data_IF_418937387718
#
_entry.id   IF_418937387718
#
_cell.length_a   1.000
_cell.length_b   1.000
_cell.length_c   1.000
_cell.angle_alpha   90.00
_cell.angle_beta   90.00
_cell.angle_gamma   90.00
#
_symmetry.space_group_name_H-M   'P 1'
#
loop_
_entity.id
_entity.type
_entity.pdbx_description
1 polymer ?
#
# COMPACT_ATOMS: atom_id res chain seq x y z
N UNK A 1 -10.62 -28.80 -15.27
CA UNK A 1 -10.28 -28.52 -13.95
C UNK A 1 -9.85 -27.06 -14.14
N UNK A 2 -10.38 -26.00 -14.12
CA UNK A 2 -9.94 -24.74 -14.79
C UNK A 2 -9.96 -23.37 -13.93
N UNK A 3 -7.87 -23.37 -13.19
CA UNK A 3 -7.77 -22.56 -12.62
C UNK A 3 -8.26 -21.04 -12.94
N UNK A 4 -9.63 -20.72 -12.23
CA UNK A 4 -9.95 -19.46 -12.36
C UNK A 4 -8.47 -18.13 -12.16
N UNK A 5 -7.97 -17.47 -12.61
CA UNK A 5 -7.01 -16.64 -12.34
C UNK A 5 -8.32 -15.33 -11.86
N UNK A 6 -8.43 -15.46 -10.70
CA UNK A 6 -9.14 -14.36 -9.93
C UNK A 6 -8.18 -13.07 -9.76
N UNK A 7 -8.51 -12.38 -10.98
CA UNK A 7 -7.82 -11.04 -10.61
C UNK A 7 -8.38 -10.00 -9.85
N UNK A 8 -7.94 -10.80 -8.27
CA UNK A 8 -8.66 -9.50 -7.70
C UNK A 8 -8.19 -8.17 -7.46
N UNK A 9 -9.36 -7.62 -7.83
CA UNK A 9 -9.00 -6.00 -8.38
C UNK A 9 -8.15 -5.46 -7.36
N UNK A 10 -7.17 -4.83 -7.35
CA UNK A 10 -6.34 -4.03 -6.65
C UNK A 10 -6.80 -2.85 -6.48
N UNK A 11 -7.86 -3.23 -4.81
CA UNK A 11 -8.64 -2.51 -4.60
C UNK A 11 -7.42 -1.04 -4.19
N UNK A 12 -7.86 0.06 -4.49
CA UNK A 12 -7.09 1.07 -3.55
C UNK A 12 -7.49 1.38 -2.30
N UNK A 13 -6.33 1.20 -1.30
CA UNK A 13 -6.30 1.62 -0.01
C UNK A 13 -5.86 3.23 0.10
N UNK A 14 -7.16 3.63 1.28
CA UNK A 14 -6.95 4.86 1.63
C UNK A 14 -5.98 5.27 2.91
N UNK A 15 -5.43 6.32 3.69
CA UNK A 15 -4.77 6.23 4.71
C UNK A 15 -5.10 5.29 5.57
N UNK A 16 -6.46 5.25 6.34
CA UNK A 16 -6.85 4.47 7.33
C UNK A 16 -6.40 3.04 7.67
N UNK A 17 -6.95 2.39 6.31
CA UNK A 17 -6.46 0.84 6.15
C UNK A 17 -5.45 0.70 6.01
N UNK A 18 -4.30 1.43 5.15
CA UNK A 18 -2.84 1.66 5.51
C UNK A 18 -2.32 1.36 6.30
N UNK A 19 -2.63 2.29 7.31
CA UNK A 19 -2.05 2.44 8.92
C UNK A 19 -2.36 0.94 9.36
N UNK A 20 -3.85 0.49 9.29
CA UNK A 20 -4.38 -0.93 9.60
C UNK A 20 -3.31 -1.90 9.34
N UNK A 21 -3.23 -2.04 8.05
CA UNK A 21 -2.14 -3.20 7.37
C UNK A 21 -0.89 -2.68 7.57
N UNK A 22 -0.33 -1.62 7.69
CA UNK A 22 1.09 -1.59 7.70
C UNK A 22 1.33 -0.97 9.46
N UNK A 23 1.03 -1.20 10.20
CA UNK A 23 1.00 -0.90 11.63
C UNK A 23 1.76 0.67 11.75
N UNK A 24 2.53 1.31 10.66
CA UNK A 24 3.19 2.48 10.58
C UNK A 24 2.32 4.08 10.69
N UNK A 25 2.86 4.90 11.67
CA UNK A 25 2.69 6.14 11.62
C UNK A 25 2.71 7.26 10.32
N UNK A 26 2.13 7.51 9.85
CA UNK A 26 2.14 8.54 8.83
C UNK A 26 3.27 9.35 8.71
N UNK A 27 4.00 9.76 9.63
CA UNK A 27 5.53 10.34 9.97
C UNK A 27 6.32 9.15 9.30
N UNK A 28 6.58 8.28 9.92
CA UNK A 28 7.19 6.83 9.40
C UNK A 28 7.04 6.49 7.50
N UNK A 29 5.83 6.13 7.81
CA UNK A 29 5.49 6.04 6.57
C UNK A 29 6.20 7.22 5.08
N UNK A 30 5.64 8.78 5.77
CA UNK A 30 6.48 9.60 4.61
C UNK A 30 8.03 9.17 4.55
N UNK A 31 9.06 9.29 5.76
CA UNK A 31 10.11 8.50 6.05
C UNK A 31 10.42 7.66 4.83
N UNK A 32 9.73 6.88 4.59
CA UNK A 32 9.96 5.93 4.24
C UNK A 32 9.89 5.95 2.51
N UNK A 33 8.68 6.91 2.42
CA UNK A 33 8.47 7.40 0.87
C UNK A 33 9.84 7.78 0.64
N UNK A 34 10.11 8.57 1.55
CA UNK A 34 11.84 9.22 1.10
C UNK A 34 13.05 8.78 0.56
N UNK A 35 13.09 7.50 1.17
CA UNK A 35 14.08 6.28 1.38
C UNK A 35 13.50 5.50 -0.15
N UNK A 36 12.57 5.75 -0.78
CA UNK A 36 12.02 4.59 -1.68
C UNK A 36 11.85 3.57 -1.23
N UNK A 37 11.84 3.42 0.21
CA UNK A 37 11.00 2.22 0.66
C UNK A 37 9.40 1.91 1.24
N UNK A 38 8.93 3.09 0.23
CA UNK A 38 7.45 2.69 0.51
C UNK A 38 6.52 2.95 -0.63
N UNK A 39 5.98 2.21 -0.98
CA UNK A 39 4.38 2.09 -1.99
C UNK A 39 4.20 3.61 -2.91
N UNK A 40 3.74 3.97 -3.67
CA UNK A 40 4.31 5.48 -3.95
C UNK A 40 2.66 6.14 -4.19
N UNK A 41 2.55 6.90 -3.45
CA UNK A 41 1.00 7.39 -3.41
C UNK A 41 0.25 7.48 -4.99
N UNK A 42 -0.71 7.20 -4.90
CA UNK A 42 -1.66 8.02 -6.31
C UNK A 42 -2.61 8.82 -5.85
N UNK A 43 -2.63 10.12 -6.44
CA UNK A 43 -3.95 10.82 -6.53
C UNK A 43 -4.71 9.63 -7.28
N UNK A 44 -5.96 9.83 -6.37
CA UNK A 44 -7.56 9.04 -6.33
C UNK A 44 -8.58 10.19 -7.28
N UNK A 45 -8.41 11.45 -6.85
CA UNK A 45 -8.91 12.30 -8.01
C UNK A 45 -8.08 13.67 -8.24
N UNK A 46 -7.62 14.04 -9.46
CA UNK A 46 -7.02 15.01 -9.57
C UNK A 46 -6.96 16.59 -9.07
N UNK A 47 -8.71 16.31 -8.31
CA UNK A 47 -8.94 17.99 -7.81
C UNK A 47 -8.74 17.86 -6.03
N UNK A 48 -8.34 16.59 -5.59
CA UNK A 48 -8.57 16.31 -4.33
C UNK A 48 -7.12 15.91 -3.82
N UNK A 49 -7.25 16.31 -2.70
CA UNK A 49 -5.87 15.80 -1.61
C UNK A 49 -6.43 13.87 -1.26
N UNK A 50 -6.93 13.29 -1.83
CA UNK A 50 -7.27 11.53 -2.12
C UNK A 50 -6.36 11.18 -2.56
N UNK A 51 -5.14 10.87 -1.62
CA UNK A 51 -4.06 9.70 -1.82
C UNK A 51 -4.63 8.55 -1.78
N UNK A 52 -4.42 7.05 -2.38
CA UNK A 52 -4.36 6.28 -2.27
C UNK A 52 -3.04 5.25 -2.18
N UNK A 53 -3.38 3.68 -1.93
CA UNK A 53 -2.35 2.86 -2.38
C UNK A 53 -2.74 2.03 -3.13
N UNK A 54 -2.10 0.51 -4.20
CA UNK A 54 -2.85 -0.35 -3.90
C UNK A 54 -2.68 -1.27 -2.71
N UNK A 55 -3.71 -1.74 -2.82
CA UNK A 55 -3.70 -2.96 -1.54
C UNK A 55 -2.39 -3.97 -2.04
N UNK A 56 -1.85 -4.91 -3.19
CA UNK A 56 -1.17 -5.83 -3.59
C UNK A 56 -0.02 -4.63 -3.63
N UNK A 57 0.58 -3.93 -4.02
CA UNK A 57 1.89 -2.72 -3.50
C UNK A 57 1.92 -2.73 -1.77
N UNK A 58 1.09 -2.54 -1.20
CA UNK A 58 1.48 -2.46 0.33
C UNK A 58 1.41 -3.95 1.07
N UNK A 59 0.75 -5.32 0.41
CA UNK A 59 1.08 -6.10 0.99
C UNK A 59 2.47 -6.71 0.45
N UNK A 60 2.75 -6.32 -1.34
CA UNK A 60 4.45 -7.07 -1.38
C UNK A 60 5.35 -6.04 -0.72
N UNK A 61 5.00 -5.04 -0.72
CA UNK A 61 6.23 -4.39 0.65
C UNK A 61 6.04 -4.94 2.20
N UNK A 62 4.58 -5.04 2.47
CA UNK A 62 5.18 -5.72 3.90
C UNK A 62 5.63 -7.33 3.98
N UNK A 63 5.57 -8.16 2.51
CA UNK A 63 6.41 -9.35 2.25
C UNK A 63 7.81 -9.20 2.53
N UNK A 64 8.09 -8.13 1.36
CA UNK A 64 9.40 -7.76 1.20
C UNK A 64 10.32 -6.96 2.47
N UNK A 65 9.46 -7.20 3.72
CA UNK A 65 9.97 -6.89 4.91
C UNK A 65 10.04 -8.22 5.51
N UNK A 66 11.36 -9.05 5.69
CA UNK A 66 11.40 -10.19 6.75
C UNK A 66 11.33 -9.43 7.71
N UNK A 67 10.32 -10.57 8.55
CA UNK A 67 9.93 -10.58 9.36
C UNK A 67 11.11 -11.13 10.70
N UNK A 68 11.56 -10.01 11.16
CA UNK A 68 12.82 -10.49 12.12
C UNK A 68 12.09 -11.61 13.34
N UNK A 69 12.89 -12.58 13.31
CA UNK A 69 12.62 -14.17 14.01
C UNK A 69 13.45 -13.93 15.56
#
# INVERSE_FOLDING_TARGET
MSTSNLTTPDRIIREAERKTITSISRTTAWSLERKGLFPKRRQLYPESNSVGWLLSELNDWVASRQAIN
#
